data_IF_175477107304
#
_entry.id   IF_175477107304
#
_cell.length_a   1.000
_cell.length_b   1.000
_cell.length_c   1.000
_cell.angle_alpha   90.00
_cell.angle_beta   90.00
_cell.angle_gamma   90.00
#
_symmetry.space_group_name_H-M   'P 1'
#
loop_
_entity.id
_entity.type
_entity.pdbx_description
1 polymer ?
#
# COMPACT_ATOMS: atom_id res chain seq x y z
N UNK A 1 5.70 -39.33 -7.90
CA UNK A 1 6.60 -38.88 -7.79
C UNK A 1 6.13 -38.44 -5.96
N UNK A 2 7.16 -39.28 -5.15
CA UNK A 2 6.96 -39.40 -3.80
C UNK A 2 7.19 -37.89 -3.20
N UNK A 3 6.62 -36.78 -2.92
CA UNK A 3 6.55 -35.55 -1.80
C UNK A 3 7.77 -35.12 -1.03
N UNK A 4 8.95 -34.42 -0.95
CA UNK A 4 9.73 -34.48 -0.58
C UNK A 4 9.54 -33.83 1.42
N UNK A 5 8.39 -33.33 1.65
CA UNK A 5 7.67 -32.91 2.54
C UNK A 5 7.40 -33.72 3.79
N UNK A 6 7.38 -35.35 3.63
CA UNK A 6 7.06 -36.19 4.53
C UNK A 6 8.04 -36.71 5.78
N UNK A 7 9.39 -36.09 5.66
CA UNK A 7 10.17 -36.37 6.54
C UNK A 7 10.11 -34.77 7.51
N UNK A 8 9.29 -35.17 8.24
CA UNK A 8 9.33 -34.35 9.45
C UNK A 8 10.23 -34.70 10.12
N UNK A 9 11.25 -32.98 10.29
CA UNK A 9 12.63 -33.66 11.28
C UNK A 9 12.34 -34.03 12.89
N UNK A 10 11.25 -34.15 13.04
CA UNK A 10 10.70 -34.95 14.34
C UNK A 10 10.79 -36.01 14.26
N UNK A 11 10.71 -37.20 12.99
CA UNK A 11 10.20 -38.61 12.95
C UNK A 11 11.64 -39.16 13.44
N UNK A 12 12.33 -38.56 12.65
CA UNK A 12 14.29 -38.60 12.56
C UNK A 12 14.58 -38.68 14.13
N UNK A 13 14.72 -37.41 14.54
CA UNK A 13 14.39 -37.86 16.30
C UNK A 13 14.42 -38.59 17.01
N UNK A 14 12.62 -38.67 16.69
CA UNK A 14 12.21 -40.02 17.55
C UNK A 14 12.69 -41.09 17.36
N UNK A 15 13.42 -41.28 16.42
CA UNK A 15 13.69 -42.88 16.02
C UNK A 15 15.26 -42.99 16.45
N UNK A 16 16.16 -42.13 16.48
CA UNK A 16 16.94 -42.16 17.10
C UNK A 16 17.07 -42.47 18.63
N UNK A 17 16.43 -41.52 18.82
CA UNK A 17 15.83 -41.49 20.14
C UNK A 17 15.91 -42.86 20.83
N UNK A 18 14.67 -43.42 20.16
CA UNK A 18 14.29 -44.52 20.17
C UNK A 18 15.60 -45.96 20.91
N UNK A 19 16.00 -45.69 19.10
CA UNK A 19 17.50 -46.77 19.35
C UNK A 19 18.03 -46.67 20.37
N UNK A 20 18.95 -45.64 21.24
CA UNK A 20 19.27 -45.27 21.89
C UNK A 20 18.92 -45.45 23.11
N UNK A 21 17.74 -45.64 23.75
CA UNK A 21 17.02 -46.12 24.41
C UNK A 21 17.01 -47.28 24.67
N UNK A 22 16.73 -48.25 23.35
CA UNK A 22 17.22 -49.80 23.73
C UNK A 22 18.32 -49.80 23.72
N UNK A 23 19.76 -49.49 23.51
CA UNK A 23 20.91 -49.75 23.62
C UNK A 23 21.19 -49.79 25.06
N UNK A 24 20.96 -48.53 25.82
CA UNK A 24 20.80 -47.94 26.92
C UNK A 24 20.27 -49.26 27.73
N UNK A 25 19.39 -49.80 27.73
CA UNK A 25 18.47 -50.95 28.49
C UNK A 25 19.23 -52.16 28.13
N UNK A 26 19.71 -52.61 26.96
CA UNK A 26 20.20 -53.71 26.42
C UNK A 26 21.73 -53.93 27.41
N UNK A 27 22.39 -52.82 27.53
CA UNK A 27 23.28 -52.67 28.45
C UNK A 27 23.39 -52.70 29.87
N UNK A 28 22.20 -52.14 30.46
CA UNK A 28 21.91 -51.98 32.00
C UNK A 28 21.45 -53.77 32.05
N UNK A 29 20.97 -54.27 31.29
CA UNK A 29 20.15 -55.52 31.31
C UNK A 29 21.41 -56.30 31.94
N UNK A 30 22.70 -56.27 30.50
CA UNK A 30 24.01 -57.37 30.79
C UNK A 30 24.62 -57.05 32.08
N UNK A 31 24.55 -55.71 32.31
CA UNK A 31 25.88 -55.13 33.40
C UNK A 31 25.09 -56.17 35.01
N UNK A 32 23.40 -56.16 34.67
CA UNK A 32 22.75 -56.45 35.99
C UNK A 32 22.79 -57.92 35.94
N UNK A 33 23.02 -58.70 34.67
CA UNK A 33 23.00 -60.22 34.91
C UNK A 33 24.46 -60.66 35.22
N UNK A 34 25.64 -59.56 34.90
CA UNK A 34 26.79 -59.89 35.88
C UNK A 34 27.52 -59.30 37.11
N UNK A 35 26.41 -58.79 37.71
CA UNK A 35 26.64 -58.56 39.33
C UNK A 35 26.28 -59.87 39.97
N UNK A 36 25.63 -60.72 39.74
CA UNK A 36 25.82 -61.91 40.48
C UNK A 36 27.11 -62.80 40.54
N UNK A 37 27.85 -62.90 39.52
CA UNK A 37 29.04 -63.14 38.90
C UNK A 37 30.34 -62.50 39.79
N UNK A 38 30.48 -60.92 40.57
CA UNK A 38 31.52 -60.57 40.78
C UNK A 38 31.09 -60.54 42.32
N UNK A 39 32.71 -60.44 42.89
CA UNK A 39 32.70 -59.96 44.05
C UNK A 39 33.54 -59.34 44.23
N UNK A 40 33.76 -58.82 45.52
CA UNK A 40 34.33 -57.61 46.60
C UNK A 40 34.30 -56.23 46.02
N UNK A 41 35.56 -55.51 45.65
CA UNK A 41 34.99 -54.65 45.06
C UNK A 41 34.34 -53.78 43.89
N UNK A 42 34.82 -55.22 42.90
CA UNK A 42 34.65 -54.96 41.16
C UNK A 42 33.04 -54.86 41.28
N UNK A 43 32.30 -55.61 42.02
CA UNK A 43 30.78 -55.86 42.15
C UNK A 43 30.34 -54.41 42.94
N UNK A 44 31.14 -53.80 44.18
CA UNK A 44 30.52 -52.58 44.40
C UNK A 44 30.73 -51.56 42.99
N UNK A 45 31.74 -51.55 42.16
CA UNK A 45 31.78 -50.37 41.12
C UNK A 45 30.93 -50.63 40.22
N UNK A 46 30.08 -52.21 39.79
CA UNK A 46 29.54 -52.55 39.10
C UNK A 46 28.27 -51.86 39.53
N UNK A 47 27.86 -52.62 40.68
CA UNK A 47 26.17 -51.89 41.42
C UNK A 47 26.51 -50.20 40.78
N UNK A 48 27.14 -49.56 41.38
CA UNK A 48 27.85 -47.73 40.91
C UNK A 48 27.64 -47.32 39.67
N UNK A 49 28.13 -48.27 38.96
CA UNK A 49 28.18 -47.77 37.07
C UNK A 49 26.27 -48.22 36.58
N UNK A 50 26.02 -49.06 37.19
CA UNK A 50 24.51 -49.43 36.62
C UNK A 50 23.24 -48.17 37.25
N UNK A 51 23.51 -48.23 38.63
CA UNK A 51 23.01 -47.47 39.12
C UNK A 51 23.09 -45.70 38.61
N UNK A 52 24.25 -45.37 38.41
CA UNK A 52 24.62 -44.04 37.20
C UNK A 52 23.62 -44.08 35.70
N UNK A 53 23.44 -45.09 35.07
CA UNK A 53 22.93 -45.77 33.55
C UNK A 53 21.37 -45.65 34.18
N UNK A 54 21.00 -46.47 35.28
CA UNK A 54 19.86 -46.13 35.61
C UNK A 54 19.13 -44.47 35.62
N UNK A 55 20.45 -43.86 36.32
CA UNK A 55 19.47 -42.43 36.57
C UNK A 55 19.48 -41.67 35.19
N UNK A 56 20.39 -42.00 33.96
CA UNK A 56 20.23 -41.36 33.09
C UNK A 56 19.27 -41.96 31.82
N UNK A 57 19.18 -43.23 32.05
CA UNK A 57 17.76 -43.40 31.70
C UNK A 57 16.28 -43.16 32.19
N UNK A 58 16.39 -42.54 33.24
CA UNK A 58 15.27 -41.95 33.58
C UNK A 58 15.03 -40.47 33.92
N UNK A 59 16.11 -39.66 33.16
CA UNK A 59 16.57 -38.62 33.13
C UNK A 59 16.00 -38.53 31.14
N UNK A 60 15.84 -39.32 30.73
CA UNK A 60 15.96 -39.32 29.18
C UNK A 60 14.16 -39.59 29.18
N UNK A 61 13.86 -40.40 30.19
CA UNK A 61 12.62 -40.56 29.89
C UNK A 61 11.22 -39.63 30.41
N UNK A 62 12.14 -39.13 31.22
CA UNK A 62 11.47 -37.55 31.98
C UNK A 62 11.19 -36.50 30.61
N UNK A 63 12.10 -36.48 29.96
CA UNK A 63 11.77 -35.07 28.78
C UNK A 63 11.24 -35.97 27.65
N UNK A 64 10.69 -37.12 27.58
CA UNK A 64 9.89 -37.40 27.07
C UNK A 64 8.41 -37.85 27.33
N UNK A 65 7.56 -37.26 28.39
CA UNK A 65 6.61 -37.57 28.82
C UNK A 65 5.96 -36.83 27.81
N UNK A 66 4.49 -37.68 27.68
CA UNK A 66 3.29 -37.49 26.35
C UNK A 66 2.87 -36.23 26.82
N UNK A 67 2.63 -35.48 28.26
CA UNK A 67 1.75 -35.01 28.47
C UNK A 67 2.78 -33.57 27.93
N UNK A 68 3.74 -32.97 28.13
CA UNK A 68 4.61 -31.97 27.73
C UNK A 68 4.50 -31.71 25.78
N UNK A 69 4.56 -32.90 24.89
CA UNK A 69 4.23 -32.52 23.77
C UNK A 69 2.73 -32.20 23.84
N UNK A 70 1.94 -32.78 24.30
CA UNK A 70 0.15 -32.31 23.99
C UNK A 70 0.39 -30.82 24.53
N UNK A 71 0.74 -30.33 25.68
CA UNK A 71 0.73 -29.13 25.97
C UNK A 71 2.03 -28.06 25.07
N UNK A 72 2.52 -28.10 24.09
CA UNK A 72 3.33 -27.86 23.06
C UNK A 72 1.94 -27.09 22.05
N UNK A 73 1.69 -28.52 21.23
CA UNK A 73 0.69 -28.67 20.48
C UNK A 73 -0.70 -28.00 20.45
N UNK A 74 -0.63 -28.11 21.76
CA UNK A 74 -1.75 -26.83 22.32
C UNK A 74 -1.91 -25.63 22.15
N UNK A 75 -0.59 -25.08 22.61
CA UNK A 75 0.15 -23.81 22.41
C UNK A 75 0.00 -23.45 21.24
N UNK A 76 0.52 -24.04 20.40
CA UNK A 76 0.77 -23.55 19.03
C UNK A 76 -0.61 -23.90 18.15
N UNK A 77 -1.50 -24.58 18.63
CA UNK A 77 -3.12 -24.24 17.94
C UNK A 77 -3.38 -23.07 18.62
N UNK A 78 -3.05 -22.39 19.88
CA UNK A 78 -3.77 -21.23 20.27
C UNK A 78 -2.80 -20.14 19.77
N UNK A 79 -1.80 -20.22 19.51
CA UNK A 79 -1.08 -19.47 18.67
C UNK A 79 -1.59 -19.47 17.12
N UNK A 80 -1.76 -20.20 16.68
CA UNK A 80 -2.52 -20.13 15.20
C UNK A 80 -3.78 -19.67 15.21
N UNK A 81 -4.63 -20.00 16.24
CA UNK A 81 -6.08 -19.45 16.31
C UNK A 81 -5.50 -17.93 16.59
N UNK A 82 -4.94 -17.41 17.62
CA UNK A 82 -5.14 -15.83 17.79
C UNK A 82 -4.35 -15.30 16.20
N UNK A 83 -3.60 -15.55 15.72
CA UNK A 83 -3.02 -15.40 14.44
C UNK A 83 -4.12 -14.85 13.34
N UNK A 84 -4.99 -16.02 12.94
CA UNK A 84 -6.04 -16.40 12.55
C UNK A 84 -6.65 -14.93 12.61
N UNK A 85 -7.61 -14.77 14.14
CA UNK A 85 -8.37 -13.52 14.70
C UNK A 85 -7.72 -12.38 14.42
N UNK A 86 -6.54 -12.30 14.56
CA UNK A 86 -5.97 -10.97 14.01
C UNK A 86 -6.08 -10.88 12.95
N UNK A 87 -5.97 -11.57 11.68
CA UNK A 87 -5.82 -11.54 10.23
C UNK A 87 -7.46 -11.53 9.78
N UNK A 88 -8.31 -12.03 10.60
CA UNK A 88 -9.92 -12.04 9.72
C UNK A 88 -9.97 -10.04 10.37
N UNK A 89 -9.79 -10.02 11.49
CA UNK A 89 -9.68 -8.30 11.87
C UNK A 89 -9.42 -7.40 10.92
N UNK A 90 -8.26 -7.42 10.60
CA UNK A 90 -7.01 -6.77 9.33
C UNK A 90 -8.28 -7.02 8.21
N UNK A 91 -8.77 -8.03 7.86
CA UNK A 91 -9.40 -8.13 6.69
C UNK A 91 -10.74 -7.48 6.39
N UNK A 92 -11.32 -7.63 7.74
CA UNK A 92 -12.75 -6.48 7.84
C UNK A 92 -12.85 -4.92 7.90
N UNK A 93 -10.99 -4.79 8.58
CA UNK A 93 -10.72 -3.51 8.38
C UNK A 93 -10.34 -3.29 6.99
N UNK A 94 -9.18 -3.92 6.17
CA UNK A 94 -9.37 -3.57 4.88
C UNK A 94 -10.57 -3.28 3.91
N UNK A 95 -11.22 -4.15 4.13
CA UNK A 95 -12.72 -4.36 3.64
C UNK A 95 -13.75 -3.14 3.93
N UNK A 96 -13.35 -2.09 5.14
CA UNK A 96 -14.15 -0.76 5.25
C UNK A 96 -13.37 -0.16 4.96
N UNK A 97 -12.16 0.32 4.90
CA UNK A 97 -11.33 0.85 4.43
C UNK A 97 -11.54 1.33 2.66
N UNK A 98 -11.16 -0.11 2.16
CA UNK A 98 -11.97 -0.42 0.42
C UNK A 98 -13.10 0.01 0.12
N UNK A 99 -13.94 -0.35 1.18
CA UNK A 99 -15.43 0.62 0.64
C UNK A 99 -15.30 1.73 0.66
N UNK A 100 -15.11 2.68 2.20
CA UNK A 100 -14.80 3.84 2.43
C UNK A 100 -13.94 4.33 0.62
N UNK A 101 -13.01 3.79 0.27
CA UNK A 101 -12.27 4.57 -0.76
C UNK A 101 -13.09 4.31 -2.34
N UNK A 102 -14.03 3.14 -1.90
CA UNK A 102 -14.83 3.51 -3.65
C UNK A 102 -15.95 4.38 -3.33
N UNK A 103 -16.55 4.38 -2.28
CA UNK A 103 -17.20 6.02 -1.84
C UNK A 103 -16.25 6.95 -1.85
N UNK A 104 -15.39 7.75 -2.06
CA UNK A 104 -14.36 8.49 -1.97
C UNK A 104 -14.24 8.61 -3.45
N UNK A 105 -13.97 7.63 -4.15
CA UNK A 105 -13.58 7.63 -5.49
C UNK A 105 -14.76 7.76 -6.54
N UNK A 106 -15.72 7.25 -6.03
CA UNK A 106 -17.56 7.89 -7.00
C UNK A 106 -17.74 8.93 -6.54
N UNK A 107 -17.51 9.81 -5.55
CA UNK A 107 -17.88 11.46 -5.12
C UNK A 107 -16.60 12.14 -6.28
N UNK A 108 -15.61 11.44 -6.19
CA UNK A 108 -14.08 12.14 -7.18
C UNK A 108 -14.89 12.61 -8.41
N UNK A 109 -15.28 11.27 -8.76
CA UNK A 109 -15.66 11.04 -10.41
C UNK A 109 -16.95 12.00 -10.70
N UNK A 110 -17.97 11.93 -9.95
CA UNK A 110 -19.01 12.81 -9.55
C UNK A 110 -18.57 14.35 -9.88
N UNK A 111 -17.87 14.34 -8.98
CA UNK A 111 -17.01 16.02 -9.08
C UNK A 111 -16.48 16.84 -10.46
N UNK A 112 -15.46 15.51 -10.75
CA UNK A 112 -14.56 15.66 -12.24
C UNK A 112 -15.80 15.80 -13.39
N UNK A 113 -17.04 14.97 -13.75
CA UNK A 113 -17.63 15.04 -14.28
C UNK A 113 -18.61 16.52 -14.48
N UNK A 114 -18.95 17.11 -12.55
CA UNK A 114 -19.48 18.31 -13.13
C UNK A 114 -18.53 19.53 -13.40
N UNK A 115 -17.09 19.75 -13.02
CA UNK A 115 -16.16 20.16 -13.72
C UNK A 115 -15.70 20.45 -14.97
N UNK A 116 -16.10 19.17 -15.74
CA UNK A 116 -15.95 19.02 -17.03
C UNK A 116 -17.05 20.60 -17.45
N UNK A 117 -18.14 19.89 -17.17
CA UNK A 117 -19.34 20.99 -17.08
C UNK A 117 -19.13 22.31 -17.37
N UNK A 118 -18.30 22.31 -16.21
CA UNK A 118 -17.88 24.01 -16.39
C UNK A 118 -16.88 24.29 -17.21
N UNK A 119 -16.14 23.46 -17.55
CA UNK A 119 -14.88 23.95 -18.56
C UNK A 119 -15.45 24.13 -19.84
N UNK A 120 -16.61 23.34 -19.74
CA UNK A 120 -17.62 23.10 -21.51
C UNK A 120 -18.22 24.68 -21.23
N UNK A 121 -18.75 24.61 -20.78
CA UNK A 121 -19.30 26.21 -20.51
C UNK A 121 -18.41 27.50 -20.78
N UNK A 122 -17.16 26.97 -20.07
CA UNK A 122 -16.42 28.48 -20.12
C UNK A 122 -15.56 28.39 -21.31
N UNK A 123 -15.38 27.23 -21.71
CA UNK A 123 -14.90 27.32 -23.12
C UNK A 123 -15.90 28.02 -24.31
N UNK A 124 -17.37 27.53 -24.08
CA UNK A 124 -18.35 28.11 -24.59
C UNK A 124 -18.19 29.92 -24.95
N UNK A 125 -18.50 30.18 -23.53
CA UNK A 125 -18.23 31.48 -22.98
C UNK A 125 -17.61 32.19 -23.59
N UNK A 126 -16.22 31.74 -23.70
CA UNK A 126 -14.44 32.71 -24.43
C UNK A 126 -15.08 32.57 -25.94
N UNK A 127 -15.30 31.15 -26.53
CA UNK A 127 -15.45 31.49 -28.08
C UNK A 127 -16.47 32.59 -28.05
N UNK A 128 -17.97 32.76 -27.57
CA UNK A 128 -18.61 33.46 -27.85
C UNK A 128 -18.10 34.78 -27.52
N UNK A 129 -17.06 35.42 -26.43
CA UNK A 129 -16.57 36.42 -26.31
C UNK A 129 -15.62 37.00 -27.39
N UNK A 130 -15.11 35.98 -28.37
CA UNK A 130 -14.40 36.11 -29.08
C UNK A 130 -14.82 37.02 -30.21
N UNK A 131 -16.17 36.55 -30.47
CA UNK A 131 -17.34 37.04 -31.44
C UNK A 131 -17.82 38.75 -30.84
N UNK A 132 -17.79 38.97 -29.53
CA UNK A 132 -18.39 39.90 -29.10
C UNK A 132 -17.26 41.02 -29.45
N UNK A 133 -15.79 40.69 -29.20
CA UNK A 133 -14.74 41.10 -29.14
C UNK A 133 -14.55 41.86 -31.01
N UNK A 134 -14.91 40.94 -31.95
CA UNK A 134 -14.59 40.75 -33.61
C UNK A 134 -15.66 42.26 -34.15
N UNK A 135 -16.95 41.96 -33.33
CA UNK A 135 -17.84 43.19 -33.46
C UNK A 135 -17.39 44.17 -33.22
N UNK A 136 -16.84 44.65 -31.55
CA UNK A 136 -16.60 45.67 -31.23
C UNK A 136 -15.62 46.27 -31.90
N UNK A 137 -15.15 45.49 -32.40
CA UNK A 137 -13.43 46.56 -33.24
C UNK A 137 -14.11 46.96 -34.69
N UNK A 138 -14.71 46.02 -35.32
CA UNK A 138 -15.83 46.47 -36.38
C UNK A 138 -16.35 47.77 -36.24
N UNK A 139 -16.93 48.27 -35.03
CA UNK A 139 -18.02 49.10 -34.73
C UNK A 139 -16.81 50.50 -34.22
N UNK A 140 -16.04 49.68 -33.54
CA UNK A 140 -14.95 51.11 -33.51
C UNK A 140 -14.16 51.49 -34.63
N UNK A 141 -13.53 50.52 -35.64
CA UNK A 141 -13.58 51.11 -36.90
C UNK A 141 -14.26 51.40 -37.80
N UNK A 142 -15.72 51.18 -37.17
CA UNK A 142 -17.02 52.27 -38.58
C UNK A 142 -16.76 53.92 -37.48
N UNK A 143 -16.85 54.26 -36.07
CA UNK A 143 -16.64 55.69 -35.54
C UNK A 143 -15.42 56.05 -35.85
N UNK A 144 -14.29 55.15 -36.30
CA UNK A 144 -12.95 56.12 -36.42
C UNK A 144 -12.81 56.90 -38.03
N UNK A 145 -13.53 56.00 -38.69
CA UNK A 145 -13.75 56.59 -40.08
C UNK A 145 -14.92 57.73 -40.47
N UNK A 146 -15.84 57.53 -39.52
CA UNK A 146 -16.83 58.95 -39.62
C UNK A 146 -15.89 60.10 -38.95
N UNK A 147 -15.60 59.66 -38.02
CA UNK A 147 -14.80 60.91 -37.08
C UNK A 147 -13.83 61.44 -37.92
N UNK A 148 -12.77 60.65 -38.84
CA UNK A 148 -11.77 61.07 -39.80
C UNK A 148 -12.45 62.53 -40.90
N UNK A 149 -13.71 61.58 -41.54
CA UNK A 149 -14.39 62.19 -42.47
C UNK A 149 -14.98 63.82 -41.89
N UNK A 150 -15.63 63.73 -40.56
CA UNK A 150 -15.79 65.27 -39.61
C UNK A 150 -14.96 65.79 -39.85
N UNK A 151 -13.31 65.63 -39.00
CA UNK A 151 -12.84 66.20 -38.75
C UNK A 151 -12.16 66.98 -40.44
N UNK A 152 -11.83 65.85 -41.02
CA UNK A 152 -11.92 66.81 -42.68
C UNK A 152 -12.44 67.77 -43.15
N UNK A 153 -13.83 67.64 -43.14
CA UNK A 153 -14.96 68.65 -43.53
C UNK A 153 -14.61 70.05 -42.73
N UNK A 154 -14.43 69.81 -41.50
CA UNK A 154 -14.46 70.71 -40.67
C UNK A 154 -13.01 71.52 -40.99
N UNK A 155 -12.11 70.94 -41.33
CA UNK A 155 -10.90 71.75 -41.62
C UNK A 155 -11.50 72.49 -42.93
N UNK A 156 -11.85 71.73 -44.40
CA UNK A 156 -11.88 72.33 -45.28
C UNK A 156 -13.27 72.96 -45.65
N UNK A 157 -14.29 73.28 -44.35
CA UNK A 157 -15.45 74.70 -44.08
C UNK A 157 -14.42 75.91 -43.78
N UNK A 158 -13.60 75.24 -42.63
CA UNK A 158 -12.78 76.41 -42.05
C UNK A 158 -11.49 77.06 -43.13
N UNK A 159 -11.11 76.58 -44.27
CA UNK A 159 -10.37 76.97 -45.04
C UNK A 159 -11.16 77.82 -46.25
N UNK A 160 -11.79 76.96 -46.70
CA UNK A 160 -13.11 78.32 -47.05
C UNK A 160 -13.14 79.24 -46.65
N UNK A 161 -13.86 79.46 -45.56
CA UNK A 161 -13.96 80.75 -44.85
C UNK A 161 -12.75 81.79 -44.90
N UNK A 162 -11.42 81.40 -44.47
CA UNK A 162 -10.74 81.92 -44.20
C UNK A 162 -10.56 82.52 -45.65
N UNK A 163 -10.09 81.61 -46.79
CA UNK A 163 -10.27 82.06 -48.61
C UNK A 163 -11.11 83.32 -48.66
N UNK A 164 -12.46 83.38 -48.69
CA UNK A 164 -13.38 83.88 -48.84
C UNK A 164 -13.59 85.45 -47.63
N UNK A 165 -12.81 85.56 -46.57
CA UNK A 165 -12.38 86.84 -45.75
C UNK A 165 -11.08 87.42 -46.74
N UNK A 166 -10.23 86.22 -46.89
CA UNK A 166 -8.94 87.63 -47.57
C UNK A 166 -9.72 87.74 -49.18
N UNK A 167 -10.27 87.00 -49.88
CA UNK A 167 -10.45 87.30 -51.03
C UNK A 167 -11.92 88.77 -51.29
N UNK A 168 -12.50 88.76 -50.00
CA UNK A 168 -13.50 90.20 -49.60
C UNK A 168 -12.31 91.30 -49.19
N UNK A 169 -11.33 91.01 -48.61
CA UNK A 169 -10.25 92.24 -47.90
C UNK A 169 -9.71 92.25 -49.55
N UNK A 170 -9.14 91.77 -49.81
CA UNK A 170 -8.69 92.01 -51.63
C UNK A 170 -9.13 92.88 -52.30
N UNK A 171 -10.71 92.72 -52.83
CA UNK A 171 -11.59 93.11 -53.39
C UNK A 171 -12.09 94.30 -52.97
N UNK A 172 -11.75 94.59 -51.67
CA UNK A 172 -12.36 95.88 -51.05
C UNK A 172 -11.01 97.09 -51.07
N UNK A 173 -9.77 96.34 -51.04
CA UNK A 173 -8.57 97.37 -50.78
C UNK A 173 -8.38 97.84 -52.21
N UNK A 174 -8.70 96.79 -53.12
CA UNK A 174 -8.05 97.10 -54.51
C UNK A 174 -9.17 97.77 -55.27
#
# INVERSE_FOLDING_TARGET
>A
MSNPLDTEPGSELFSNYEAELKLVEADLTQKVQQIPELSGEERKQAIRGAERAVDEAKELRYTDDPQDAQLEQRQQLLSGTERLGRSSQRLQESQRIALETEQIGASTLADLHQQRNVLENTHRNLLQSEGYVDRSVKTLRGMARRMATNRLITIAIITVLVLLIIGVIYSKFK
#
